data_IF_374639545219
#
_entry.id   IF_374639545219
#
_cell.length_a   1.000
_cell.length_b   1.000
_cell.length_c   1.000
_cell.angle_alpha   90.00
_cell.angle_beta   90.00
_cell.angle_gamma   90.00
#
_symmetry.space_group_name_H-M   'P 1'
#
loop_
_entity.id
_entity.type
_entity.pdbx_description
1 polymer ?
#
# COMPACT_ATOMS: atom_id res chain seq x y z
N UNK A 1 16.03 2.94 -14.66
CA UNK A 1 14.97 2.41 -14.90
C UNK A 1 14.82 1.13 -15.32
N UNK A 2 15.00 0.49 -14.35
CA UNK A 2 15.01 -1.08 -14.27
C UNK A 2 13.52 -1.36 -14.76
N UNK A 3 13.43 -1.59 -15.95
CA UNK A 3 12.03 -2.38 -15.32
C UNK A 3 11.87 -3.49 -14.11
N UNK A 4 11.27 -3.39 -13.66
CA UNK A 4 11.01 -4.79 -12.67
C UNK A 4 10.48 -6.07 -13.19
N UNK A 5 10.65 -6.81 -13.64
CA UNK A 5 9.90 -7.96 -14.39
C UNK A 5 9.04 -8.66 -12.98
N UNK A 6 8.90 -8.21 -11.91
CA UNK A 6 8.31 -8.84 -11.00
C UNK A 6 7.09 -8.37 -10.73
N UNK A 7 6.00 -9.01 -10.82
CA UNK A 7 4.33 -8.68 -11.18
C UNK A 7 3.82 -8.20 -9.89
N UNK A 8 4.62 -8.83 -9.17
CA UNK A 8 4.01 -8.54 -7.33
C UNK A 8 4.46 -7.39 -7.29
N UNK A 9 5.84 -6.87 -6.84
CA UNK A 9 6.24 -5.54 -7.40
C UNK A 9 5.37 -4.57 -7.90
N UNK A 10 5.40 -4.85 -9.15
CA UNK A 10 4.74 -4.15 -9.98
C UNK A 10 3.30 -3.81 -9.24
N UNK A 11 2.85 -4.36 -9.32
CA UNK A 11 1.21 -4.97 -8.45
C UNK A 11 0.91 -3.79 -7.79
N UNK A 12 1.87 -3.96 -6.55
CA UNK A 12 1.92 -3.12 -4.85
C UNK A 12 2.47 -1.42 -5.62
N UNK A 13 3.70 -1.35 -6.42
CA UNK A 13 3.84 0.15 -6.47
C UNK A 13 2.17 0.36 -7.05
N UNK A 14 1.68 0.16 -8.07
CA UNK A 14 0.72 0.31 -8.55
C UNK A 14 -0.43 0.69 -7.18
N UNK A 15 -0.61 -0.09 -6.60
CA UNK A 15 -2.09 0.37 -5.33
C UNK A 15 -1.17 0.84 -4.75
N UNK A 16 0.18 1.29 -3.93
CA UNK A 16 0.82 2.68 -3.75
C UNK A 16 0.45 4.04 -4.07
N UNK A 17 0.48 3.81 -5.61
CA UNK A 17 0.28 5.28 -6.55
C UNK A 17 -1.36 6.01 -6.62
N UNK A 18 -2.24 4.63 -6.29
CA UNK A 18 -3.59 5.29 -6.56
C UNK A 18 -3.89 5.55 -4.77
N UNK A 19 -3.33 4.99 -3.85
CA UNK A 19 -3.48 5.21 -2.47
C UNK A 19 -2.94 6.72 -2.61
N UNK A 20 -1.76 7.17 -2.60
CA UNK A 20 -1.20 8.49 -2.69
C UNK A 20 -1.84 9.57 -3.79
N UNK A 21 -2.43 9.33 -4.76
CA UNK A 21 -3.73 10.24 -5.80
C UNK A 21 -4.75 10.33 -4.89
N UNK A 22 -5.03 9.23 -4.22
CA UNK A 22 -6.55 9.11 -3.48
C UNK A 22 -6.49 10.21 -2.39
N UNK A 23 -5.47 10.17 -1.37
CA UNK A 23 -4.49 11.14 -0.08
C UNK A 23 -4.64 12.72 -0.90
N UNK A 24 -3.63 12.76 -1.98
CA UNK A 24 -3.23 13.64 -2.68
C UNK A 24 -4.91 15.00 -3.27
N UNK A 25 -5.63 13.85 -3.53
CA UNK A 25 -6.97 14.36 -3.74
C UNK A 25 -7.36 15.19 -2.76
N UNK A 26 -7.65 14.51 -1.76
CA UNK A 26 -8.15 15.11 -0.49
C UNK A 26 -7.32 15.66 0.11
N UNK A 27 -6.12 15.84 0.40
CA UNK A 27 -5.45 16.65 0.83
C UNK A 27 -5.54 18.41 0.37
N UNK A 28 -5.80 18.42 -1.22
CA UNK A 28 -6.18 19.71 -1.92
C UNK A 28 -7.41 19.91 -1.47
N UNK A 29 -8.77 19.48 -1.75
CA UNK A 29 -9.80 19.31 -1.71
C UNK A 29 -10.36 19.50 -0.19
N UNK A 30 -10.11 19.17 1.03
CA UNK A 30 -9.65 19.45 2.19
C UNK A 30 -8.63 19.25 3.02
N UNK A 31 -7.78 20.44 3.51
CA UNK A 31 -7.07 20.43 3.65
C UNK A 31 -7.14 20.50 5.41
N UNK A 32 -6.37 19.80 5.94
CA UNK A 32 -6.48 19.54 7.37
C UNK A 32 -5.03 19.73 8.34
N UNK A 33 -4.55 20.40 8.58
CA UNK A 33 -3.31 20.37 10.10
C UNK A 33 -3.41 19.52 10.75
N UNK A 34 -4.75 19.32 11.73
CA UNK A 34 -4.52 18.06 12.34
C UNK A 34 -3.63 16.84 12.72
N UNK A 35 -2.67 16.14 12.96
CA UNK A 35 -2.12 15.50 13.25
C UNK A 35 -1.97 14.12 14.02
N UNK A 36 -2.89 14.57 14.78
CA UNK A 36 -3.22 13.23 15.78
C UNK A 36 -4.55 12.25 14.94
N UNK A 37 -4.42 11.29 15.30
CA UNK A 37 -5.74 10.52 15.20
C UNK A 37 -7.05 10.94 14.22
N UNK A 38 -7.35 11.26 13.39
CA UNK A 38 -8.29 12.10 13.11
C UNK A 38 -9.71 10.94 12.57
N UNK A 39 -9.89 9.58 12.83
CA UNK A 39 -11.26 9.54 11.99
C UNK A 39 -12.56 10.37 12.68
N UNK A 40 -12.83 11.24 11.97
CA UNK A 40 -14.21 11.59 12.02
C UNK A 40 -15.12 11.73 10.60
N UNK A 41 -16.22 10.79 11.42
CA UNK A 41 -17.10 10.16 10.49
C UNK A 41 -18.20 11.12 10.54
N UNK A 42 -18.85 11.55 9.68
CA UNK A 42 -20.38 12.24 10.14
C UNK A 42 -21.66 10.89 9.76
N UNK A 43 -21.93 9.80 11.00
CA UNK A 43 -22.23 8.85 10.81
C UNK A 43 -23.72 8.93 10.20
N UNK A 44 -23.90 8.10 9.41
CA UNK A 44 -25.18 7.81 8.57
C UNK A 44 -26.41 7.96 9.22
N UNK A 45 -26.36 7.42 10.39
CA UNK A 45 -27.73 8.01 11.21
C UNK A 45 -27.94 9.69 11.63
N UNK A 46 -27.10 10.44 11.89
CA UNK A 46 -27.67 11.83 11.50
C UNK A 46 -27.35 12.47 10.64
N UNK A 47 -26.61 12.01 8.83
CA UNK A 47 -26.54 12.80 7.95
C UNK A 47 -26.66 12.00 6.85
N UNK A 48 -27.66 10.92 6.71
CA UNK A 48 -27.51 9.87 5.25
C UNK A 48 -26.87 10.46 4.13
N UNK A 49 -27.43 12.04 3.83
CA UNK A 49 -27.28 12.48 2.18
C UNK A 49 -25.42 13.06 2.58
N UNK A 50 -24.99 12.91 3.65
CA UNK A 50 -23.62 13.42 4.26
C UNK A 50 -22.51 12.88 4.75
N UNK A 51 -22.79 11.40 4.44
CA UNK A 51 -21.89 10.48 5.03
C UNK A 51 -20.24 11.05 4.34
N UNK A 52 -19.56 11.61 5.81
CA UNK A 52 -18.24 11.86 4.86
C UNK A 52 -17.46 11.02 6.14
N UNK A 53 -16.67 10.21 5.27
CA UNK A 53 -15.30 9.52 6.25
C UNK A 53 -14.57 10.48 5.74
N UNK A 54 -13.94 11.31 6.59
CA UNK A 54 -12.34 11.80 6.73
C UNK A 54 -11.14 10.96 7.07
N UNK A 55 -10.57 10.13 6.47
CA UNK A 55 -9.37 9.40 6.27
C UNK A 55 -8.10 10.62 6.34
N UNK A 56 -7.74 10.39 7.83
CA UNK A 56 -6.45 11.07 7.51
C UNK A 56 -5.32 11.22 6.40
N UNK A 57 -5.51 11.87 5.45
CA UNK A 57 -4.20 11.74 4.05
C UNK A 57 -2.60 11.69 4.53
N UNK A 58 -2.64 12.32 5.89
CA UNK A 58 -1.13 12.30 6.46
C UNK A 58 -0.84 10.92 6.45
N UNK A 59 -1.70 10.18 6.92
CA UNK A 59 -1.69 8.50 7.44
C UNK A 59 -1.33 8.00 6.24
N UNK A 60 -2.42 7.66 5.17
CA UNK A 60 -2.14 7.31 4.25
C UNK A 60 -0.87 7.81 3.21
N UNK A 61 -0.44 8.77 3.01
CA UNK A 61 1.05 9.21 2.54
C UNK A 61 1.90 8.73 3.44
N UNK A 62 2.01 8.53 4.69
CA UNK A 62 3.35 7.78 5.43
C UNK A 62 3.43 6.38 5.01
N UNK A 63 1.92 5.62 4.73
CA UNK A 63 1.76 4.32 4.77
C UNK A 63 2.26 3.88 3.16
N UNK A 64 2.15 4.65 2.57
CA UNK A 64 2.82 4.30 1.21
C UNK A 64 4.59 5.31 1.07
N UNK A 65 4.55 5.54 2.03
CA UNK A 65 6.05 5.87 2.21
C UNK A 65 6.50 4.50 2.52
N UNK A 66 5.96 3.79 3.70
CA UNK A 66 6.61 2.98 4.76
C UNK A 66 6.56 1.53 3.39
N UNK A 67 5.14 1.40 2.99
CA UNK A 67 5.39 0.32 1.79
C UNK A 67 6.18 0.49 0.74
N UNK A 68 6.79 1.33 0.18
CA UNK A 68 7.79 2.09 -0.58
C UNK A 68 9.13 1.17 0.13
N UNK A 69 9.47 1.49 1.01
CA UNK A 69 10.76 1.24 1.42
C UNK A 69 11.15 -0.14 1.58
N UNK A 70 9.66 -0.69 2.40
CA UNK A 70 9.23 -2.40 2.07
C UNK A 70 9.93 -3.25 1.08
N UNK A 71 9.10 -2.30 -0.17
CA UNK A 71 9.71 -3.20 -1.39
C UNK A 71 11.15 -2.64 -1.60
N UNK A 72 11.56 -1.58 -1.47
CA UNK A 72 12.54 -1.51 -2.06
C UNK A 72 14.21 -1.96 -1.05
N UNK A 73 13.96 -2.47 -0.06
CA UNK A 73 14.10 -3.21 0.83
C UNK A 73 14.20 -4.90 0.77
N UNK A 74 12.67 -5.28 -0.61
CA UNK A 74 13.45 -6.82 -0.70
C UNK A 74 14.29 -6.75 -2.19
N UNK A 75 13.95 -5.61 -2.79
CA UNK A 75 14.56 -5.31 -4.15
C UNK A 75 16.32 -5.61 -3.76
N UNK A 76 16.51 -4.84 -2.95
CA UNK A 76 17.92 -4.77 -2.31
C UNK A 76 18.23 -6.51 -2.18
N UNK A 77 17.52 -7.12 -1.33
CA UNK A 77 18.01 -8.50 -1.17
C UNK A 77 17.89 -9.53 -1.98
N UNK A 78 17.09 -8.95 -2.82
CA UNK A 78 16.53 -10.17 -4.35
C UNK A 78 17.77 -9.76 -5.25
N UNK A 79 18.41 -8.49 -5.56
CA UNK A 79 19.36 -8.02 -6.43
C UNK A 79 20.68 -8.51 -5.69
N UNK A 80 20.91 -8.92 -4.59
CA UNK A 80 22.18 -9.35 -3.92
C UNK A 80 22.10 -10.79 -4.43
N UNK A 81 23.45 -11.13 -5.25
CA UNK A 81 23.84 -12.47 -5.95
C UNK A 81 24.75 -13.30 -4.84
N UNK A 82 24.30 -13.06 -3.02
CA UNK A 82 25.12 -14.01 -1.86
C UNK A 82 23.91 -14.92 -1.37
N UNK A 83 24.42 -16.47 -1.28
CA UNK A 83 23.59 -17.47 -1.25
C UNK A 83 22.83 -16.98 0.41
N UNK A 84 23.59 -15.99 1.05
CA UNK A 84 23.33 -16.06 2.32
C UNK A 84 21.93 -15.27 2.29
N UNK A 85 21.24 -14.73 1.54
CA UNK A 85 20.34 -14.04 1.21
C UNK A 85 19.23 -14.56 0.28
N UNK A 86 19.39 -15.44 -0.34
CA UNK A 86 17.65 -16.83 -0.67
C UNK A 86 17.11 -16.76 0.20
N UNK A 87 17.16 -16.90 1.75
CA UNK A 87 16.27 -17.20 2.42
C UNK A 87 15.69 -15.92 2.65
N UNK A 88 16.21 -15.00 2.98
CA UNK A 88 16.13 -14.06 2.89
C UNK A 88 14.59 -13.34 2.20
N UNK A 89 15.29 -13.81 1.19
CA UNK A 89 14.42 -13.33 -0.47
C UNK A 89 13.18 -14.11 -0.23
N UNK A 90 13.09 -15.08 -0.14
CA UNK A 90 12.08 -15.88 -0.29
C UNK A 90 10.84 -15.11 1.46
N UNK A 91 11.40 -14.54 2.52
CA UNK A 91 10.39 -14.62 3.58
C UNK A 91 10.28 -13.17 3.20
N UNK A 92 10.77 -12.43 2.29
CA UNK A 92 10.53 -11.13 2.21
C UNK A 92 9.41 -10.63 1.50
N UNK A 93 9.25 -12.01 0.47
CA UNK A 93 8.14 -11.83 -0.84
C UNK A 93 7.23 -12.67 -0.01
N UNK A 94 6.94 -13.38 1.21
CA UNK A 94 6.15 -13.11 1.73
C UNK A 94 5.39 -12.40 2.43
N UNK A 95 6.08 -11.32 2.56
CA UNK A 95 5.85 -9.91 3.69
C UNK A 95 5.01 -9.31 2.50
N UNK A 96 5.58 -9.14 1.12
CA UNK A 96 4.85 -8.34 -0.02
C UNK A 96 3.77 -9.63 -0.78
N UNK A 97 3.75 -10.42 -0.25
CA UNK A 97 2.48 -11.53 -0.33
C UNK A 97 0.99 -11.11 0.46
N UNK A 98 1.45 -10.71 1.94
CA UNK A 98 0.70 -10.32 2.60
C UNK A 98 -0.05 -8.80 3.05
N UNK A 99 1.19 -7.73 2.33
CA UNK A 99 1.03 -6.36 1.57
C UNK A 99 -0.12 -6.82 0.95
N UNK A 100 -0.37 -7.52 -0.10
CA UNK A 100 -0.86 -7.74 -1.41
C UNK A 100 -2.28 -8.55 -1.27
N UNK A 101 -2.48 -9.10 0.00
CA UNK A 101 -3.64 -9.51 -0.30
C UNK A 101 -4.75 -8.78 0.36
N UNK A 102 -4.08 -7.66 0.88
CA UNK A 102 -5.16 -6.21 1.57
C UNK A 102 -5.69 -5.75 0.07
N UNK A 103 -5.57 -6.27 -1.12
CA UNK A 103 -6.15 -5.71 -1.95
C UNK A 103 -6.32 -6.95 -3.27
N UNK A 104 -6.89 -8.43 -2.42
CA UNK A 104 -7.16 -9.55 -2.85
C UNK A 104 -8.68 -9.16 -4.06
N UNK A 105 -9.75 -8.35 -3.51
CA UNK A 105 -10.85 -7.84 -4.73
C UNK A 105 -10.80 -6.91 -5.52
N UNK A 106 -9.22 -6.81 -5.58
CA UNK A 106 -8.47 -5.97 -6.70
C UNK A 106 -8.40 -6.68 -8.20
N UNK A 107 -9.54 -6.40 -9.14
CA UNK A 107 -9.18 -7.06 -10.62
C UNK A 107 -8.20 -7.61 -11.08
N UNK A 108 -6.94 -6.67 -10.83
CA UNK A 108 -5.53 -7.41 -11.48
C UNK A 108 -4.67 -8.18 -10.20
N UNK A 109 -5.15 -8.40 -9.24
CA UNK A 109 -4.76 -9.03 -7.76
C UNK A 109 -4.53 -10.79 -9.07
N UNK A 110 -3.55 -11.42 -8.69
CA UNK A 110 -3.65 -12.59 -9.16
C UNK A 110 -3.96 -13.93 -7.92
N UNK A 111 -4.69 -14.64 -8.62
CA UNK A 111 -5.45 -15.71 -7.28
C UNK A 111 -3.90 -16.39 -6.49
N UNK A 112 -3.40 -16.94 -7.67
CA UNK A 112 -1.64 -17.35 -7.61
C UNK A 112 -1.42 -16.68 -5.99
N UNK A 113 -1.38 -15.56 -6.12
CA UNK A 113 -0.59 -15.04 -4.88
C UNK A 113 -1.38 -15.75 -3.52
N UNK A 114 -2.60 -15.87 -3.56
CA UNK A 114 -2.99 -16.52 -2.23
C UNK A 114 -2.56 -17.55 -1.90
N UNK A 115 -1.65 -18.56 -2.98
CA UNK A 115 -1.44 -19.82 -3.26
C UNK A 115 -0.15 -20.11 -2.00
N UNK A 116 0.44 -18.87 -2.58
CA UNK A 116 2.19 -18.72 -2.53
C UNK A 116 2.44 -18.35 -1.03
N UNK A 117 1.18 -17.91 -0.59
CA UNK A 117 1.29 -17.38 0.96
C UNK A 117 1.48 -18.46 1.76
#
# INVERSE_FOLDING_TARGET
>A
MTENNNPLVAFLLARIEEDEATAGFVRNDSPIEETRFCTWATPADQDRDRLVVAVDYQRVLAECVAKRRIIEAYLEVEHHDSPQYAAATDYMETVLLELASAHADHPDYLPQWEEER
#
